data_IF_315422676011
#
_entry.id   IF_315422676011
#
_cell.length_a   1.000
_cell.length_b   1.000
_cell.length_c   1.000
_cell.angle_alpha   90.00
_cell.angle_beta   90.00
_cell.angle_gamma   90.00
#
_symmetry.space_group_name_H-M   'P 1'
#
loop_
_entity.id
_entity.type
_entity.pdbx_description
1 polymer ?
#
# COMPACT_ATOMS: atom_id res chain seq x y z
N UNK A 1 -3.57 -4.47 -11.72
CA UNK A 1 -3.84 -4.01 -10.30
C UNK A 1 -2.44 -4.44 -9.52
N UNK A 2 -1.99 -3.20 -8.78
CA UNK A 2 -0.99 -3.20 -7.80
C UNK A 2 -1.07 -2.77 -6.16
N UNK A 3 -0.37 -3.67 -5.22
CA UNK A 3 -0.39 -3.04 -3.89
C UNK A 3 0.90 -2.90 -3.98
N UNK A 4 0.98 -1.65 -3.06
CA UNK A 4 2.72 -0.63 -2.85
C UNK A 4 2.87 -0.51 -0.90
N UNK A 5 3.94 -0.63 -0.60
CA UNK A 5 4.38 0.02 0.66
C UNK A 5 5.12 0.98 0.34
N UNK A 6 5.37 2.13 1.73
CA UNK A 6 5.85 3.26 1.34
C UNK A 6 7.26 2.51 1.87
N UNK A 7 8.00 2.85 1.09
CA UNK A 7 9.97 2.62 1.44
C UNK A 7 10.67 3.62 1.45
N UNK A 8 10.17 4.71 1.64
CA UNK A 8 10.62 6.20 2.44
C UNK A 8 9.44 6.79 2.58
N UNK A 9 9.52 7.91 3.52
CA UNK A 9 8.90 8.72 4.36
C UNK A 9 9.03 10.12 4.57
N UNK A 10 10.63 10.44 4.24
CA UNK A 10 10.96 11.80 4.08
C UNK A 10 11.82 11.79 2.44
N UNK A 11 11.08 11.24 1.78
CA UNK A 11 11.89 11.16 0.16
C UNK A 11 10.74 12.07 -0.34
N UNK A 12 11.04 12.80 -1.26
CA UNK A 12 10.50 13.52 -2.64
C UNK A 12 11.15 13.44 -3.83
N UNK A 13 11.13 13.68 -5.30
CA UNK A 13 11.82 13.85 -6.31
C UNK A 13 10.60 14.72 -6.80
N UNK A 14 11.60 15.74 -7.28
CA UNK A 14 10.94 17.11 -7.87
C UNK A 14 10.65 16.95 -9.23
N UNK A 15 9.78 17.82 -9.88
CA UNK A 15 9.64 17.77 -11.06
C UNK A 15 10.66 18.14 -11.82
N UNK A 16 11.79 17.54 -12.58
CA UNK A 16 13.13 17.76 -13.78
C UNK A 16 13.27 16.63 -13.95
N UNK A 17 14.51 16.83 -14.28
CA UNK A 17 15.24 15.63 -14.63
C UNK A 17 15.60 14.45 -13.77
N UNK A 18 15.21 13.40 -14.06
CA UNK A 18 15.12 12.00 -13.34
C UNK A 18 16.98 11.42 -13.10
N UNK A 19 17.38 11.51 -11.78
CA UNK A 19 18.57 10.85 -12.04
C UNK A 19 18.58 9.16 -11.74
N UNK A 20 19.83 8.58 -12.01
CA UNK A 20 20.03 7.16 -11.58
C UNK A 20 20.12 7.13 -9.81
N UNK A 21 20.74 8.34 -9.03
CA UNK A 21 20.33 8.29 -7.88
C UNK A 21 19.09 8.49 -7.44
N UNK A 22 18.25 9.11 -7.82
CA UNK A 22 16.87 8.67 -7.34
C UNK A 22 16.01 7.62 -7.49
N UNK A 23 16.13 6.88 -8.51
CA UNK A 23 15.68 5.76 -8.29
C UNK A 23 16.26 4.73 -7.44
N UNK A 24 17.48 4.74 -6.92
CA UNK A 24 18.39 3.93 -6.18
C UNK A 24 17.50 4.98 -4.31
N UNK A 25 17.26 6.18 -4.36
CA UNK A 25 16.58 6.47 -3.09
C UNK A 25 15.41 6.27 -3.00
N UNK A 26 14.39 5.90 -4.36
CA UNK A 26 13.51 5.75 -4.33
C UNK A 26 12.89 4.40 -4.21
N UNK A 27 13.53 3.49 -4.26
CA UNK A 27 13.53 2.07 -4.46
C UNK A 27 15.02 0.74 -3.68
N UNK A 28 15.13 1.18 -2.26
CA UNK A 28 16.12 0.91 -1.80
C UNK A 28 16.61 -0.09 -1.64
N UNK A 29 15.51 -1.55 -2.23
CA UNK A 29 15.71 -2.75 -1.79
C UNK A 29 15.80 -3.21 -2.97
N UNK A 30 16.78 -4.53 -2.98
CA UNK A 30 16.91 -5.52 -4.32
C UNK A 30 15.48 -6.52 -4.70
N UNK A 31 14.25 -5.78 -4.45
CA UNK A 31 13.03 -7.05 -4.67
C UNK A 31 12.97 -6.83 -6.70
N UNK A 32 12.12 -8.30 -6.70
CA UNK A 32 11.76 -8.28 -7.80
C UNK A 32 10.40 -8.05 -7.72
N UNK A 33 10.07 -7.88 -9.35
CA UNK A 33 8.24 -7.78 -9.32
C UNK A 33 7.67 -8.62 -9.66
N UNK A 34 6.74 -9.41 -8.59
CA UNK A 34 6.12 -10.65 -8.97
C UNK A 34 4.51 -10.13 -9.20
N UNK A 35 3.71 -11.06 -10.04
CA UNK A 35 2.39 -11.11 -9.68
C UNK A 35 1.81 -12.51 -9.13
N UNK A 36 0.65 -11.80 -8.68
CA UNK A 36 -0.02 -13.28 -7.85
C UNK A 36 -1.17 -12.87 -8.08
N UNK A 37 -2.62 -14.22 -8.24
CA UNK A 37 -3.72 -14.09 -8.15
C UNK A 37 -4.72 -14.03 -6.31
N UNK A 38 -5.47 -13.14 -6.52
CA UNK A 38 -5.84 -12.62 -5.33
C UNK A 38 -7.54 -12.38 -5.46
N UNK A 39 -8.65 -13.09 -4.96
CA UNK A 39 -9.46 -12.49 -5.10
C UNK A 39 -10.04 -10.97 -3.91
N UNK A 40 -11.23 -10.30 -4.35
CA UNK A 40 -11.17 -8.40 -4.46
C UNK A 40 -11.16 -8.80 -2.36
N UNK A 41 -11.73 -9.95 -2.31
CA UNK A 41 -12.04 -9.94 -0.55
C UNK A 41 -10.58 -9.99 -0.11
N UNK A 42 -9.56 -11.22 -0.66
CA UNK A 42 -8.40 -11.06 0.21
C UNK A 42 -7.15 -10.10 -0.43
N UNK A 43 -8.03 -8.87 -1.20
CA UNK A 43 -7.05 -7.76 -1.72
C UNK A 43 -7.55 -6.88 -0.56
N UNK A 44 -8.93 -7.25 -0.20
CA UNK A 44 -9.70 -6.02 1.13
C UNK A 44 -9.02 -6.23 2.63
N UNK A 45 -8.71 -8.06 2.94
CA UNK A 45 -7.99 -8.18 4.15
C UNK A 45 -6.20 -7.92 3.66
N UNK A 46 -5.64 -8.03 3.15
CA UNK A 46 -4.14 -7.66 2.71
C UNK A 46 -4.47 -5.83 3.24
N UNK A 47 -5.01 -5.23 2.49
CA UNK A 47 -5.36 -3.63 3.36
C UNK A 47 -5.53 -3.60 4.31
N UNK A 48 -6.35 -4.07 4.81
CA UNK A 48 -6.81 -4.27 6.39
C UNK A 48 -5.51 -4.59 7.36
N UNK A 49 -5.05 -5.54 7.38
CA UNK A 49 -3.84 -6.07 7.75
C UNK A 49 -2.69 -4.73 7.70
N UNK A 50 -2.45 -4.15 6.78
CA UNK A 50 -1.61 -3.11 6.67
C UNK A 50 -2.12 -1.48 7.20
N UNK A 51 -3.22 -1.30 7.41
CA UNK A 51 -3.95 0.08 7.88
C UNK A 51 -4.05 -0.75 9.47
N UNK A 52 -4.36 -1.67 9.95
CA UNK A 52 -4.28 -1.88 11.17
C UNK A 52 -2.85 -1.76 12.38
N UNK A 53 -2.13 -1.42 11.51
CA UNK A 53 -0.53 -1.13 12.16
C UNK A 53 -0.64 0.39 11.90
N UNK A 54 -1.19 1.10 11.41
CA UNK A 54 -1.02 2.57 10.91
C UNK A 54 -1.90 3.59 11.87
N UNK A 55 -3.60 2.83 11.73
CA UNK A 55 -4.68 3.99 11.78
C UNK A 55 -5.08 3.15 13.51
N UNK A 56 -5.34 4.18 14.32
CA UNK A 56 -6.40 3.90 15.52
C UNK A 56 -7.89 3.87 15.04
N UNK A 57 -8.59 3.06 15.79
CA UNK A 57 -9.97 3.79 16.01
C UNK A 57 -10.37 4.86 16.85
N UNK A 58 -10.76 5.34 16.05
CA UNK A 58 -11.31 7.10 16.18
C UNK A 58 -12.72 6.88 16.80
N UNK A 59 -12.87 7.14 18.75
CA UNK A 59 -14.23 6.97 19.15
C UNK A 59 -14.61 8.71 18.99
N UNK A 60 -13.74 9.86 18.79
CA UNK A 60 -13.85 10.98 19.00
C UNK A 60 -12.93 11.76 18.13
N UNK A 61 -13.07 12.87 17.66
CA UNK A 61 -12.36 14.03 16.95
C UNK A 61 -10.86 14.24 17.06
N UNK A 62 -10.86 14.18 18.58
CA UNK A 62 -9.94 14.59 19.40
C UNK A 62 -8.43 13.30 19.64
N UNK A 63 -9.24 12.12 18.88
CA UNK A 63 -8.06 10.67 19.37
C UNK A 63 -6.83 10.58 18.55
N UNK A 64 -6.06 10.50 18.59
CA UNK A 64 -4.89 10.23 17.57
C UNK A 64 -5.01 9.69 16.26
N UNK A 65 -4.69 9.85 15.30
CA UNK A 65 -4.67 9.09 14.25
C UNK A 65 -4.16 7.68 13.96
N UNK A 66 -2.86 8.25 13.95
CA UNK A 66 -1.45 7.37 13.60
C UNK A 66 -1.15 6.51 15.30
N UNK A 67 -1.15 5.69 14.95
CA UNK A 67 -0.68 4.43 15.78
C UNK A 67 0.88 4.32 16.57
N UNK A 68 1.13 4.87 17.56
CA UNK A 68 2.19 5.08 18.36
C UNK A 68 2.84 3.91 19.29
N UNK A 69 4.01 3.77 19.03
CA UNK A 69 4.30 2.80 20.32
C UNK A 69 4.43 3.93 21.87
N UNK A 70 4.86 3.23 23.25
CA UNK A 70 5.10 4.46 24.09
C UNK A 70 6.76 5.32 23.92
N UNK A 71 7.37 5.02 23.20
CA UNK A 71 8.20 6.09 22.53
C UNK A 71 8.24 7.19 21.34
N UNK A 72 6.73 7.04 20.83
CA UNK A 72 6.18 8.05 20.54
C UNK A 72 7.07 7.76 18.75
N UNK A 73 6.90 6.64 18.25
CA UNK A 73 7.25 5.98 17.15
C UNK A 73 6.10 5.57 17.06
N UNK A 74 6.03 5.18 15.08
CA UNK A 74 4.90 4.36 14.83
C UNK A 74 5.07 3.06 15.26
N UNK A 75 3.80 2.22 15.49
CA UNK A 75 3.99 1.32 16.30
C UNK A 75 4.34 0.14 15.36
N UNK A 76 4.47 0.19 14.31
CA UNK A 76 4.32 -0.92 12.89
C UNK A 76 5.56 0.14 12.24
N UNK A 77 6.55 -0.79 11.17
CA UNK A 77 7.49 0.16 10.75
C UNK A 77 6.47 0.25 9.36
N UNK A 78 7.08 1.62 9.01
CA UNK A 78 6.44 2.30 7.47
C UNK A 78 5.97 1.29 6.65
N UNK A 79 6.97 0.87 6.19
CA UNK A 79 6.73 -0.61 5.16
C UNK A 79 6.07 -1.36 5.10
N UNK A 80 5.17 -1.75 6.18
CA UNK A 80 3.97 -2.72 6.06
C UNK A 80 2.83 -1.90 6.38
N UNK A 81 3.02 -0.36 6.51
CA UNK A 81 1.81 0.30 5.33
C UNK A 81 1.71 -0.30 4.15
N UNK A 82 0.42 -0.91 3.77
CA UNK A 82 -0.12 -0.37 1.82
C UNK A 82 -1.32 0.18 1.41
N UNK A 83 -0.75 0.47 0.14
CA UNK A 83 -1.69 0.82 -0.91
C UNK A 83 -1.81 0.01 -2.19
N UNK A 84 -3.82 0.58 -2.78
CA UNK A 84 -3.71 -0.24 -3.59
C UNK A 84 -3.81 0.73 -5.01
N UNK A 85 -3.14 0.38 -6.48
CA UNK A 85 -3.51 0.47 -7.48
C UNK A 85 -4.71 0.00 -8.13
N UNK A 86 -5.30 0.53 -8.62
CA UNK A 86 -6.48 -0.23 -10.18
C UNK A 86 -8.03 -0.62 -9.31
N UNK A 87 -8.09 0.23 -8.06
CA UNK A 87 -8.95 0.09 -7.11
C UNK A 87 -9.55 1.69 -6.75
N UNK A 88 -10.73 1.88 -5.97
CA UNK A 88 -10.99 2.81 -5.12
C UNK A 88 -11.49 2.57 -3.86
N UNK A 89 -11.46 3.10 -2.98
CA UNK A 89 -11.28 2.23 -1.75
C UNK A 89 -11.59 3.73 -0.79
N UNK A 90 -12.44 3.71 0.81
CA UNK A 90 -12.21 4.14 1.54
C UNK A 90 -11.68 3.54 2.82
N UNK A 91 -10.90 4.52 3.64
CA UNK A 91 -10.63 3.55 5.05
C UNK A 91 -11.10 4.61 6.53
N UNK A 92 -12.37 4.24 6.81
CA UNK A 92 -12.77 4.42 7.63
C UNK A 92 -12.20 4.28 9.54
N UNK A 93 -11.82 5.24 9.33
CA UNK A 93 -10.76 5.47 10.93
C UNK A 93 -11.38 5.31 12.44
N UNK A 94 -12.88 5.34 12.16
CA UNK A 94 -13.72 4.79 13.23
C UNK A 94 -14.45 3.44 13.40
N UNK A 95 -14.39 3.10 12.10
CA UNK A 95 -14.48 1.51 12.16
C UNK A 95 -13.78 0.60 13.14
N UNK A 96 -14.26 -0.65 13.37
CA UNK A 96 -13.36 -1.68 14.05
C UNK A 96 -11.74 -2.07 13.62
N UNK A 97 -11.14 -2.34 14.11
CA UNK A 97 -10.09 -2.89 13.35
C UNK A 97 -10.52 -4.22 11.90
N UNK A 98 -9.70 -4.46 11.16
CA UNK A 98 -10.40 -5.11 10.14
C UNK A 98 -11.58 -5.00 9.99
N UNK A 99 -12.18 -3.81 9.74
CA UNK A 99 -13.53 -3.67 8.83
C UNK A 99 -13.69 -1.79 8.45
N UNK A 100 -12.32 -0.73 7.76
CA UNK A 100 -12.02 0.28 7.97
C UNK A 100 -11.85 0.05 6.85
N UNK A 101 -11.67 -0.82 5.49
CA UNK A 101 -11.83 -0.46 4.29
C UNK A 101 -12.77 -0.73 3.96
N UNK A 102 -13.87 0.05 2.57
CA UNK A 102 -14.06 -0.17 1.60
C UNK A 102 -13.80 -0.15 0.03
N UNK A 103 -14.07 -1.29 -0.59
CA UNK A 103 -13.67 -1.03 -1.92
C UNK A 103 -15.30 -0.47 -2.34
N UNK A 104 -15.08 0.49 -3.21
CA UNK A 104 -16.02 1.75 -3.93
C UNK A 104 -16.12 0.99 -5.64
N UNK A 105 -14.78 0.74 -5.83
CA UNK A 105 -14.99 0.39 -7.44
C UNK A 105 -13.55 -0.84 -7.78
N UNK A 106 -13.91 -1.35 -8.89
CA UNK A 106 -12.75 -2.09 -9.71
C UNK A 106 -12.36 -2.05 -10.17
N UNK A 107 -11.52 -1.05 -11.15
CA UNK A 107 -10.91 -0.67 -12.81
C UNK A 107 -11.80 -0.08 -13.17
N UNK A 108 -12.79 0.70 -12.35
CA UNK A 108 -13.86 2.03 -12.17
C UNK A 108 -15.32 1.07 -12.44
N UNK A 109 -15.38 -0.01 -12.26
CA UNK A 109 -16.52 -0.64 -11.93
C UNK A 109 -17.13 -0.64 -10.45
N UNK A 110 -18.38 -0.27 -10.53
CA UNK A 110 -18.83 -0.63 -9.30
C UNK A 110 -19.26 -1.32 -8.77
N UNK A 111 -19.51 -2.47 -9.76
CA UNK A 111 -20.42 -3.64 -9.86
C UNK A 111 -19.24 -4.78 -10.25
N UNK A 112 -19.05 -5.33 -8.88
CA UNK A 112 -18.39 -6.37 -9.08
C UNK A 112 -18.24 -6.94 -7.72
N UNK A 113 -18.11 -8.73 -7.59
CA UNK A 113 -18.08 -9.57 -6.47
C UNK A 113 -16.83 -9.92 -6.04
N UNK A 114 -16.83 -9.95 -4.11
CA UNK A 114 -15.83 -9.83 -3.95
C UNK A 114 -15.15 -10.65 -3.50
N UNK A 115 -15.45 -12.43 -4.55
CA UNK A 115 -14.95 -13.26 -5.10
C UNK A 115 -14.11 -13.38 -6.12
N UNK A 116 -14.28 -11.92 -6.98
CA UNK A 116 -13.54 -11.77 -8.14
C UNK A 116 -12.22 -11.90 -7.62
N UNK A 117 -11.45 -12.46 -8.84
CA UNK A 117 -10.24 -12.48 -8.95
C UNK A 117 -9.03 -11.64 -9.85
N UNK A 118 -8.32 -10.66 -9.15
CA UNK A 118 -7.44 -10.04 -9.87
C UNK A 118 -6.21 -10.48 -10.03
N UNK A 119 -5.39 -10.20 -10.84
CA UNK A 119 -3.88 -10.19 -11.06
C UNK A 119 -3.27 -8.87 -10.25
N UNK A 120 -2.36 -9.32 -9.47
CA UNK A 120 -2.25 -8.02 -8.42
C UNK A 120 -0.41 -8.52 -8.65
N UNK A 121 0.02 -7.19 -9.08
CA UNK A 121 1.35 -6.79 -8.81
C UNK A 121 1.69 -6.12 -7.65
N UNK A 122 2.81 -7.27 -6.69
CA UNK A 122 3.77 -6.55 -5.63
C UNK A 122 4.88 -7.03 -6.00
N UNK A 123 5.85 -6.92 -5.03
CA UNK A 123 7.39 -7.70 -4.84
C UNK A 123 7.83 -8.74 -4.24
N UNK A 124 8.49 -9.02 -4.36
CA UNK A 124 9.30 -10.48 -4.09
C UNK A 124 9.72 -10.83 -2.55
N UNK A 125 9.35 -9.49 -1.96
CA UNK A 125 9.28 -9.46 -0.56
C UNK A 125 8.13 -9.84 -0.09
N UNK A 126 7.35 -9.11 -0.29
CA UNK A 126 5.33 -9.72 -0.04
C UNK A 126 4.88 -10.91 -0.63
N UNK A 127 5.38 -11.37 -1.57
CA UNK A 127 5.08 -12.51 -2.60
C UNK A 127 5.63 -13.65 -1.75
N UNK A 128 6.87 -13.67 -0.62
CA UNK A 128 7.04 -14.94 -0.16
C UNK A 128 6.41 -14.92 1.51
N UNK A 129 5.51 -13.92 1.72
CA UNK A 129 4.74 -13.55 2.89
C UNK A 129 5.76 -12.41 3.82
N UNK A 130 6.84 -11.83 3.30
CA UNK A 130 7.03 -10.87 3.80
C UNK A 130 6.35 -9.46 4.95
N UNK A 131 6.57 -9.41 5.84
CA UNK A 131 5.76 -8.64 6.58
C UNK A 131 4.12 -8.73 7.12
N UNK A 132 4.25 -10.30 6.91
CA UNK A 132 2.87 -10.67 7.01
C UNK A 132 1.45 -10.21 6.54
N UNK A 133 1.45 -10.05 5.63
CA UNK A 133 0.13 -9.22 4.32
C UNK A 133 -0.63 -10.50 4.21
N UNK A 134 -0.16 -11.74 3.53
CA UNK A 134 -0.23 -12.53 2.97
C UNK A 134 -0.55 -13.50 4.17
N UNK A 135 0.40 -14.28 5.00
CA UNK A 135 -0.02 -15.44 5.68
C UNK A 135 -0.71 -14.42 7.09
N UNK A 136 -0.94 -13.78 7.43
CA UNK A 136 -1.44 -13.15 8.90
C UNK A 136 -2.80 -12.37 8.11
N UNK A 137 -2.58 -11.60 7.07
CA UNK A 137 -3.85 -10.59 6.70
C UNK A 137 -4.79 -11.92 6.12
N UNK A 138 -4.25 -12.07 4.93
CA UNK A 138 -4.74 -13.31 4.00
C UNK A 138 -5.01 -14.59 4.08
N UNK A 139 -4.31 -14.78 5.68
CA UNK A 139 -4.49 -16.24 5.75
C UNK A 139 -4.16 -17.26 4.68
N UNK A 140 -3.42 -17.17 4.36
CA UNK A 140 -3.02 -18.06 2.92
C UNK A 140 -1.18 -18.61 3.45
N UNK A 141 -1.52 -19.98 3.63
CA UNK A 141 0.20 -20.28 4.07
C UNK A 141 0.92 -20.51 3.05
N UNK A 142 2.44 -19.90 3.94
CA UNK A 142 3.48 -20.27 2.96
C UNK A 142 3.91 -20.94 1.67
N UNK A 143 3.68 -22.08 1.96
CA UNK A 143 3.51 -23.11 0.84
C UNK A 143 2.59 -23.04 -0.28
N UNK A 144 1.42 -22.39 0.10
CA UNK A 144 0.12 -22.17 -0.64
C UNK A 144 1.03 -21.01 -1.90
N UNK A 145 1.77 -19.23 -0.95
CA UNK A 145 1.79 -18.30 -1.87
C UNK A 145 2.64 -18.84 -3.51
N UNK A 146 3.77 -19.92 -3.01
CA UNK A 146 4.36 -20.43 -3.96
C UNK A 146 3.12 -20.93 -5.36
N UNK A 147 2.03 -21.69 -4.96
CA UNK A 147 1.64 -21.96 -6.19
C UNK A 147 0.21 -21.15 -6.64
N UNK A 148 0.44 -20.11 -5.93
CA UNK A 148 -0.16 -18.79 -6.37
C UNK A 148 0.05 -17.56 -7.35
N UNK A 149 1.69 -17.85 -6.79
CA UNK A 149 2.77 -17.00 -8.09
C UNK A 149 2.20 -16.75 -9.62
N UNK A 150 1.86 -15.72 -10.13
CA UNK A 150 1.34 -15.87 -11.78
C UNK A 150 2.61 -15.57 -12.65
N UNK A 151 3.91 -14.80 -11.95
CA UNK A 151 5.01 -14.21 -13.00
C UNK A 151 5.90 -13.92 -11.69
N UNK A 152 7.20 -14.14 -11.84
CA UNK A 152 7.94 -13.22 -11.76
C UNK A 152 9.29 -12.39 -12.43
N UNK A 153 9.75 -11.15 -12.38
CA UNK A 153 10.48 -10.77 -13.45
C UNK A 153 11.68 -10.93 -12.98
N UNK A 154 12.56 -11.17 -14.28
CA UNK A 154 14.14 -11.66 -14.43
C UNK A 154 15.11 -10.54 -13.96
N UNK A 155 14.81 -9.06 -13.73
CA UNK A 155 15.11 -8.45 -13.53
C UNK A 155 14.35 -7.65 -12.24
N UNK A 156 15.56 -6.87 -11.48
CA UNK A 156 14.65 -6.32 -10.13
C UNK A 156 13.88 -5.44 -10.14
N UNK A 157 13.02 -4.62 -9.89
CA UNK A 157 12.22 -3.63 -9.85
C UNK A 157 13.55 -2.14 -10.40
N UNK A 158 14.04 -2.29 -9.31
CA UNK A 158 15.10 -0.72 -9.86
C UNK A 158 15.73 -1.08 -11.55
N UNK A 159 15.65 -2.01 -11.97
CA UNK A 159 16.37 -2.08 -13.23
C UNK A 159 15.11 -1.77 -14.04
N UNK A 160 14.24 -2.40 -13.98
CA UNK A 160 12.87 -2.05 -14.35
C UNK A 160 12.42 -0.57 -14.81
N UNK A 161 12.65 -0.05 -13.21
CA UNK A 161 12.07 1.44 -13.34
C UNK A 161 12.58 1.84 -14.29
N UNK A 162 14.75 1.51 -14.12
CA UNK A 162 15.63 2.36 -15.23
C UNK A 162 15.06 2.32 -16.30
N UNK A 163 14.15 1.54 -16.97
CA UNK A 163 14.33 1.30 -18.01
C UNK A 163 13.05 1.83 -18.84
N UNK A 164 11.88 1.88 -17.50
CA UNK A 164 10.47 2.75 -17.72
C UNK A 164 11.01 3.71 -18.13
N UNK A 165 12.00 4.37 -17.14
CA UNK A 165 11.76 5.79 -17.50
C UNK A 165 12.69 6.03 -18.36
N UNK A 166 13.88 5.46 -19.16
CA UNK A 166 14.37 5.87 -20.76
C UNK A 166 13.34 5.35 -21.56
N UNK A 167 12.56 4.62 -21.60
CA UNK A 167 11.69 4.49 -22.75
C UNK A 167 10.58 5.83 -22.33
N UNK A 168 10.19 6.38 -21.53
CA UNK A 168 9.32 7.16 -21.36
C UNK A 168 10.05 8.47 -20.89
N UNK A 169 10.97 8.63 -21.66
CA UNK A 169 12.03 9.94 -20.77
C UNK A 169 10.70 11.19 -20.55
N UNK A 170 9.62 11.35 -21.25
CA UNK A 170 8.65 12.33 -20.99
C UNK A 170 7.43 12.37 -20.13
N UNK A 171 7.23 11.69 -19.04
CA UNK A 171 5.97 11.30 -18.11
C UNK A 171 5.58 12.12 -17.33
N UNK A 172 4.49 12.50 -16.81
CA UNK A 172 3.07 12.93 -16.09
C UNK A 172 3.01 12.34 -15.47
N UNK A 173 3.66 12.06 -13.46
CA UNK A 173 2.95 11.68 -12.61
C UNK A 173 1.58 11.67 -11.91
N UNK A 174 0.71 11.21 -12.18
CA UNK A 174 -0.55 11.47 -11.63
C UNK A 174 -0.78 10.87 -10.38
N UNK A 175 -1.34 11.86 -9.37
CA UNK A 175 -1.87 11.22 -8.19
C UNK A 175 -3.71 10.26 -8.66
N UNK A 176 -3.57 9.63 -8.19
CA UNK A 176 -4.89 8.47 -8.59
C UNK A 176 -6.00 9.06 -7.89
N UNK A 177 -6.01 9.55 -6.70
CA UNK A 177 -6.77 10.31 -5.83
C UNK A 177 -7.73 9.19 -5.36
N UNK A 178 -7.16 7.75 -5.62
CA UNK A 178 -8.15 6.56 -5.53
C UNK A 178 -8.45 5.80 -4.22
N UNK A 179 -8.07 6.43 -3.24
CA UNK A 179 -8.27 6.35 -1.58
C UNK A 179 -8.15 7.66 -0.57
N UNK A 180 -9.11 7.73 0.62
CA UNK A 180 -9.08 8.53 1.42
C UNK A 180 -9.24 8.08 2.62
N UNK A 181 -8.66 8.69 3.21
CA UNK A 181 -9.61 8.41 4.55
C UNK A 181 -10.48 9.08 5.18
N UNK A 182 -11.68 8.40 5.92
CA UNK A 182 -13.24 9.50 6.42
C UNK A 182 -13.04 9.05 8.10
N UNK A 183 -13.84 9.77 8.66
CA UNK A 183 -14.73 11.69 8.57
C UNK A 183 -13.18 12.22 8.28
N UNK A 184 -13.77 12.73 7.37
CA UNK A 184 -12.71 14.14 6.76
C UNK A 184 -11.94 14.92 7.52
N UNK A 185 -12.90 15.34 8.06
CA UNK A 185 -12.70 16.46 9.28
C UNK A 185 -12.33 15.81 10.35
N UNK A 186 -12.31 14.93 10.93
CA UNK A 186 -11.60 14.20 11.85
C UNK A 186 -10.24 14.20 11.54
N UNK A 187 -9.80 13.58 10.25
CA UNK A 187 -9.13 13.27 10.02
C UNK A 187 -7.92 14.79 9.37
N UNK A 188 -8.63 15.49 9.28
CA UNK A 188 -7.76 16.94 8.76
C UNK A 188 -7.09 17.34 10.25
N UNK A 189 -8.25 17.26 11.06
CA UNK A 189 -7.96 18.03 12.57
C UNK A 189 -6.38 17.00 13.48
N UNK A 190 -6.71 15.89 13.20
CA UNK A 190 -5.53 14.89 13.62
C UNK A 190 -4.67 14.90 13.07
N UNK A 191 -4.61 15.22 11.52
CA UNK A 191 -3.40 15.74 10.72
C UNK A 191 -2.49 17.11 11.07
N UNK A 192 -3.22 18.22 11.61
CA UNK A 192 -2.66 19.22 12.26
C UNK A 192 -1.68 18.85 13.34
N UNK A 193 -2.46 18.12 14.50
CA UNK A 193 -1.84 18.40 15.42
C UNK A 193 -0.58 16.80 15.63
N UNK A 194 -0.37 15.85 14.69
CA UNK A 194 0.28 14.78 14.83
C UNK A 194 1.61 14.98 13.74
N UNK A 195 1.20 16.06 12.50
CA UNK A 195 2.56 16.02 11.97
C UNK A 195 3.29 16.86 11.67
N UNK A 196 3.17 18.02 13.22
CA UNK A 196 3.72 18.91 13.56
C UNK A 196 5.19 18.44 14.13
N UNK A 197 4.59 17.10 14.81
CA UNK A 197 5.56 16.55 15.36
C UNK A 197 6.95 14.98 14.70
N UNK A 198 6.82 15.44 13.22
CA UNK A 198 7.88 14.54 12.47
C UNK A 198 8.62 15.22 11.44
#
# INVERSE_FOLDING_TARGET
MSLSAPLQIHHCIDTGTLYRSDIFALYRYENYLASINMTIEEVDAYLEYGIKGWFNTMTKPSDQLLRYNDKMRLAYPYYNFSSAKGINYTIDVTAPQGDKVTITSVRGNSNFNLKDTLRVAINSYRMVGGGGHLPNGVHINRDELAKRRVQLSEQPIKSIMMQYFKLNPNITIKNDKNWNLIPSKWVVNAKEKEITNF
#
